data_IF_862953265925
#
_entry.id   IF_862953265925
#
_cell.length_a   1.000
_cell.length_b   1.000
_cell.length_c   1.000
_cell.angle_alpha   90.00
_cell.angle_beta   90.00
_cell.angle_gamma   90.00
#
_symmetry.space_group_name_H-M   'P 1'
#
loop_
_entity.id
_entity.type
_entity.pdbx_description
1 polymer ?
#
# COMPACT_ATOMS: atom_id res chain seq x y z
N UNK A 1 0.46 -22.99 -9.46
CA UNK A 1 -0.71 -22.98 -8.85
C UNK A 1 0.23 -21.71 -8.18
N UNK A 2 -0.49 -20.09 -7.91
CA UNK A 2 0.23 -19.23 -7.16
C UNK A 2 -0.66 -19.21 -5.65
N UNK A 3 0.29 -18.28 -4.58
CA UNK A 3 -0.43 -18.21 -3.35
C UNK A 3 -0.40 -16.81 -2.98
N UNK A 4 -1.44 -16.09 -2.88
CA UNK A 4 -1.56 -14.40 -1.94
C UNK A 4 -0.35 -14.70 -1.06
N UNK A 5 -0.06 -13.26 -0.58
CA UNK A 5 0.74 -12.71 0.98
C UNK A 5 -0.31 -12.45 1.44
N UNK A 6 -1.14 -12.33 2.92
CA UNK A 6 -2.03 -12.00 3.22
C UNK A 6 -0.87 -10.42 4.02
N UNK A 7 -2.00 -9.39 4.40
CA UNK A 7 -1.60 -8.40 5.45
C UNK A 7 -2.65 -8.13 6.22
N UNK A 8 -2.12 -8.12 7.66
CA UNK A 8 -2.41 -8.31 8.69
C UNK A 8 -3.00 -6.86 8.87
N UNK A 9 -4.85 -6.88 9.23
CA UNK A 9 -5.43 -5.50 9.32
C UNK A 9 -5.44 -5.60 11.17
N UNK A 10 -5.34 -5.06 11.54
CA UNK A 10 -4.84 -4.39 13.02
C UNK A 10 -5.69 -3.93 13.57
N UNK A 11 -6.67 -3.02 12.91
CA UNK A 11 -7.64 -1.99 13.01
C UNK A 11 -9.00 -3.30 13.52
N UNK A 12 -9.13 -4.09 12.83
CA UNK A 12 -10.02 -5.49 12.72
C UNK A 12 -9.76 -6.47 13.10
N UNK A 13 -8.70 -6.65 13.03
CA UNK A 13 -7.83 -8.07 13.82
C UNK A 13 -7.93 -9.54 12.89
N UNK A 14 -8.03 -9.37 11.07
CA UNK A 14 -8.08 -10.22 10.59
C UNK A 14 -6.89 -9.59 9.23
N UNK A 15 -6.96 -10.51 8.25
CA UNK A 15 -6.41 -10.34 7.17
C UNK A 15 -6.88 -9.17 6.36
N UNK A 16 -6.46 -8.32 5.55
CA UNK A 16 -6.57 -7.42 4.49
C UNK A 16 -8.01 -8.21 3.38
N UNK A 17 -9.11 -7.36 2.98
CA UNK A 17 -9.44 -8.33 1.99
C UNK A 17 -9.15 -8.30 1.08
N UNK A 18 -8.58 -8.63 -0.25
CA UNK A 18 -8.38 -8.77 -1.48
C UNK A 18 -9.18 -8.24 -2.58
N UNK A 19 -9.34 -6.74 -2.70
CA UNK A 19 -9.94 -6.37 -4.07
C UNK A 19 -9.32 -6.06 -4.26
N UNK A 20 -9.82 -5.39 -5.91
CA UNK A 20 -9.39 -4.77 -7.01
C UNK A 20 -10.40 -3.66 -7.34
N UNK A 21 -9.86 -2.50 -7.91
CA UNK A 21 -10.59 -1.48 -8.56
C UNK A 21 -9.97 -0.84 -9.71
N UNK A 22 -11.46 -0.62 -10.34
CA UNK A 22 -11.56 -0.14 -11.51
C UNK A 22 -12.19 1.23 -11.91
N UNK A 23 -12.26 2.30 -11.93
CA UNK A 23 -13.52 3.39 -11.93
C UNK A 23 -14.06 2.91 -10.44
N UNK A 24 -15.80 2.87 -11.37
CA UNK A 24 -16.62 2.60 -10.32
C UNK A 24 -16.50 0.51 -10.00
N UNK A 25 -15.86 0.29 -10.37
CA UNK A 25 -15.87 -1.28 -10.02
C UNK A 25 -14.84 -1.93 -9.26
N UNK A 26 -15.47 -2.27 -8.26
CA UNK A 26 -14.89 -2.68 -7.09
C UNK A 26 -15.19 -4.38 -7.10
N UNK A 27 -13.66 -5.29 -6.96
CA UNK A 27 -13.88 -6.91 -7.26
C UNK A 27 -13.28 -6.80 -6.18
N UNK A 28 -13.76 -7.74 -5.20
CA UNK A 28 -13.50 -8.70 -4.50
C UNK A 28 -12.99 -10.31 -4.83
N UNK A 29 -11.86 -10.45 -4.22
CA UNK A 29 -11.23 -12.00 -4.34
C UNK A 29 -10.83 -12.94 -3.69
N UNK A 30 -11.63 -13.70 -3.66
CA UNK A 30 -10.89 -14.67 -2.39
C UNK A 30 -9.86 -15.52 -2.92
N UNK A 31 -8.42 -15.83 -2.29
CA UNK A 31 -7.50 -15.75 -2.53
C UNK A 31 -6.93 -17.11 -1.49
N UNK A 32 -5.69 -17.71 -2.08
CA UNK A 32 -5.04 -19.31 -1.45
C UNK A 32 -4.15 -18.43 -0.90
N UNK A 33 -3.91 -18.14 0.25
CA UNK A 33 -2.97 -17.83 1.11
C UNK A 33 -2.22 -18.93 2.28
N UNK A 34 -0.92 -18.49 2.32
CA UNK A 34 0.19 -19.62 3.01
C UNK A 34 1.31 -18.92 4.42
N UNK A 35 1.18 -16.91 4.22
CA UNK A 35 2.10 -16.47 4.38
C UNK A 35 1.20 -15.16 4.79
N UNK A 36 1.04 -14.39 5.85
CA UNK A 36 0.34 -13.01 6.39
C UNK A 36 1.66 -12.24 6.69
N UNK A 37 1.99 -10.95 6.91
CA UNK A 37 2.82 -10.19 6.94
C UNK A 37 1.95 -9.53 7.83
N UNK A 38 2.61 -8.52 8.22
CA UNK A 38 1.75 -6.89 9.33
C UNK A 38 3.18 -5.90 8.69
N UNK A 39 4.09 -5.82 7.42
CA UNK A 39 4.69 -4.55 7.83
C UNK A 39 4.94 -4.63 6.30
N UNK A 40 4.77 -3.53 5.39
CA UNK A 40 4.87 -3.65 3.99
C UNK A 40 6.58 -3.75 3.86
N UNK A 41 7.70 -3.71 3.87
CA UNK A 41 8.99 -4.32 3.95
C UNK A 41 8.64 -5.48 3.54
N UNK A 42 8.66 -5.88 5.09
CA UNK A 42 8.16 -7.66 5.06
C UNK A 42 7.54 -8.64 3.95
N UNK A 43 6.31 -8.01 3.39
CA UNK A 43 5.51 -8.14 2.45
C UNK A 43 6.03 -8.39 0.96
N UNK A 44 6.99 -6.68 0.43
CA UNK A 44 7.51 -6.86 -0.46
C UNK A 44 8.74 -7.87 -0.82
N UNK A 45 9.53 -8.15 0.44
CA UNK A 45 10.70 -8.63 -0.02
C UNK A 45 10.13 -10.10 0.19
N UNK A 46 9.04 -10.67 0.71
CA UNK A 46 8.84 -12.13 0.51
C UNK A 46 8.29 -12.48 -0.96
N UNK A 47 7.73 -11.41 -1.46
CA UNK A 47 7.32 -11.53 -2.81
C UNK A 47 8.45 -11.42 -3.65
N UNK A 48 9.43 -10.48 -3.75
CA UNK A 48 10.77 -10.55 -4.25
C UNK A 48 11.70 -12.21 -4.11
N UNK A 49 11.36 -12.73 -2.90
CA UNK A 49 11.91 -13.58 -2.72
C UNK A 49 11.32 -14.99 -3.27
N UNK A 50 9.88 -14.79 -4.42
CA UNK A 50 9.29 -15.51 -5.04
C UNK A 50 8.21 -16.66 -3.70
N UNK A 51 7.79 -15.95 -2.53
CA UNK A 51 6.69 -16.74 -1.62
C UNK A 51 5.53 -16.36 -1.71
N UNK A 52 5.04 -15.70 -3.07
CA UNK A 52 3.52 -14.98 -3.36
C UNK A 52 3.63 -14.03 -4.17
N UNK A 53 2.30 -14.12 -4.08
CA UNK A 53 1.70 -12.36 -5.06
C UNK A 53 1.31 -11.34 -3.59
N UNK A 54 1.67 -10.19 -3.68
CA UNK A 54 1.54 -8.94 -3.12
C UNK A 54 0.53 -8.37 -3.32
N UNK A 55 -0.61 -7.44 -2.48
CA UNK A 55 -1.01 -5.95 -3.51
C UNK A 55 0.57 -5.20 -2.40
N UNK A 56 0.39 -4.21 -2.80
CA UNK A 56 1.43 -3.06 -2.19
C UNK A 56 1.25 -2.47 -2.98
N UNK A 57 1.47 -1.12 -2.11
CA UNK A 57 1.45 0.26 -3.06
C UNK A 57 2.81 0.35 -4.07
N UNK A 58 2.33 1.28 -4.66
CA UNK A 58 2.95 1.04 -6.34
C UNK A 58 4.37 2.02 -6.28
N UNK A 59 4.33 2.98 -5.25
CA UNK A 59 5.39 3.90 -5.27
C UNK A 59 6.50 2.92 -4.47
N UNK A 60 5.99 1.97 -3.78
CA UNK A 60 6.80 0.97 -3.20
C UNK A 60 7.62 -0.02 -4.35
N UNK A 61 6.99 -0.92 -5.30
CA UNK A 61 7.54 -1.28 -6.56
C UNK A 61 8.17 -0.95 -7.54
N UNK A 62 7.74 0.87 -7.81
CA UNK A 62 8.41 1.29 -9.17
C UNK A 62 9.55 0.35 -9.74
N UNK A 63 10.89 0.78 -8.81
CA UNK A 63 12.41 0.33 -9.58
C UNK A 63 12.10 -1.25 -9.92
N UNK A 64 11.78 -2.06 -8.87
CA UNK A 64 11.41 -3.43 -8.73
C UNK A 64 10.66 -3.81 -10.10
N UNK A 65 9.73 -2.89 -10.24
CA UNK A 65 8.99 -3.46 -11.57
C UNK A 65 9.59 -2.93 -13.12
N UNK A 66 10.33 -1.65 -13.01
CA UNK A 66 10.99 -1.12 -13.93
C UNK A 66 12.29 -2.32 -14.14
N UNK A 67 13.03 -2.68 -13.46
CA UNK A 67 13.83 -3.82 -13.32
C UNK A 67 13.78 -4.85 -13.32
N UNK A 68 12.35 -5.21 -13.62
CA UNK A 68 11.96 -6.54 -13.93
C UNK A 68 11.78 -7.63 -13.36
N UNK A 69 12.31 -7.07 -11.51
CA UNK A 69 12.05 -7.89 -10.48
C UNK A 69 10.71 -8.54 -9.74
N UNK A 70 9.72 -7.66 -10.35
CA UNK A 70 8.39 -7.81 -9.95
C UNK A 70 7.55 -7.33 -11.43
N UNK A 71 6.52 -8.23 -11.29
CA UNK A 71 6.04 -7.42 -12.84
C UNK A 71 4.31 -7.41 -12.21
N UNK A 72 3.49 -6.13 -12.88
CA UNK A 72 2.23 -6.17 -12.27
C UNK A 72 1.33 -6.72 -13.11
N UNK A 73 0.52 -7.80 -12.39
CA UNK A 73 -0.71 -8.50 -12.43
C UNK A 73 -1.73 -8.08 -13.55
N UNK A 74 -2.24 -7.14 -12.68
CA UNK A 74 -3.61 -6.82 -13.19
C UNK A 74 -3.45 -4.78 -13.36
N UNK A 75 -2.77 -4.70 -14.35
CA UNK A 75 -2.32 -2.69 -14.63
C UNK A 75 -3.59 -2.40 -14.67
N UNK A 76 -4.82 -3.13 -15.41
CA UNK A 76 -5.81 -2.40 -15.50
C UNK A 76 -6.65 -2.09 -14.17
N UNK A 77 -6.01 -2.25 -12.93
CA UNK A 77 -6.93 -2.51 -11.60
C UNK A 77 -6.45 -1.76 -10.61
N UNK A 78 -5.88 -0.30 -10.54
CA UNK A 78 -4.78 0.40 -10.23
C UNK A 78 -5.53 1.07 -9.40
N UNK A 79 -7.20 1.41 -9.11
CA UNK A 79 -7.61 2.69 -9.09
C UNK A 79 -7.85 2.72 -7.87
N UNK A 80 -7.76 1.73 -7.04
CA UNK A 80 -7.35 1.85 -5.40
C UNK A 80 -6.46 2.99 -4.79
N UNK A 81 -7.33 3.96 -3.95
CA UNK A 81 -6.36 4.52 -3.72
C UNK A 81 -6.26 4.99 -1.71
N UNK A 82 -5.29 5.43 -1.21
CA UNK A 82 -5.40 5.24 0.25
C UNK A 82 -4.40 7.04 0.28
N UNK A 83 -5.64 7.58 0.83
CA UNK A 83 -5.29 9.13 1.26
C UNK A 83 -4.42 8.82 2.14
N UNK A 84 -2.98 9.53 2.26
CA UNK A 84 -2.38 10.52 3.06
C UNK A 84 -2.82 11.45 4.24
N UNK A 85 -2.50 11.15 5.13
CA UNK A 85 -3.35 11.66 5.70
C UNK A 85 -1.84 12.58 7.40
N UNK A 86 -2.22 13.78 7.64
CA UNK A 86 -0.77 14.24 8.61
C UNK A 86 -1.75 14.45 9.82
N UNK A 87 -1.65 13.84 10.78
CA UNK A 87 -2.10 13.87 12.11
C UNK A 87 -1.71 13.94 13.44
N UNK A 88 -2.30 15.23 13.96
CA UNK A 88 -1.43 15.95 15.10
C UNK A 88 -2.94 16.67 16.13
N UNK A 89 -2.57 16.61 17.72
CA UNK A 89 -3.39 16.48 18.57
C UNK A 89 -4.40 17.88 18.46
N UNK A 90 -3.96 18.69 17.50
CA UNK A 90 -5.24 20.16 17.82
C UNK A 90 -5.18 20.50 16.82
N UNK A 91 -6.63 21.04 16.22
CA UNK A 91 -7.13 21.73 15.15
C UNK A 91 -6.92 23.12 15.40
N UNK A 92 -7.17 23.27 16.81
CA UNK A 92 -7.25 24.98 17.36
C UNK A 92 -5.87 25.87 17.22
N UNK A 93 -4.98 25.37 17.77
CA UNK A 93 -3.89 25.73 18.51
C UNK A 93 -2.44 24.82 17.80
N UNK A 94 -2.54 24.87 16.27
CA UNK A 94 -1.41 24.67 15.79
C UNK A 94 -0.37 25.87 15.43
N UNK A 95 0.78 25.30 16.54
CA UNK A 95 2.11 25.55 16.41
C UNK A 95 2.60 26.45 15.02
N UNK A 96 3.50 27.58 15.26
CA UNK A 96 3.73 27.83 13.89
C UNK A 96 4.87 26.63 13.20
N UNK A 97 5.53 26.08 14.41
CA UNK A 97 6.97 24.69 13.63
C UNK A 97 5.90 23.75 13.05
N UNK A 98 4.73 23.62 14.00
CA UNK A 98 4.18 22.12 13.39
C UNK A 98 3.97 22.45 11.73
N UNK A 99 2.62 23.58 11.72
CA UNK A 99 2.70 24.34 10.11
C UNK A 99 3.24 24.03 9.04
N UNK A 100 4.58 24.88 9.60
CA UNK A 100 5.69 24.98 8.89
C UNK A 100 6.50 23.55 8.54
N UNK A 101 6.65 22.42 9.54
CA UNK A 101 6.55 21.29 8.78
C UNK A 101 5.78 20.56 8.35
N UNK A 102 4.60 20.69 8.34
CA UNK A 102 3.23 20.47 7.18
C UNK A 102 3.17 20.63 6.07
N UNK A 103 3.80 22.22 5.80
CA UNK A 103 3.78 22.88 4.31
C UNK A 103 5.09 22.27 3.85
N UNK A 104 5.99 22.28 4.65
CA UNK A 104 7.42 21.21 3.97
C UNK A 104 7.47 19.96 3.33
N UNK A 105 6.51 19.06 4.20
CA UNK A 105 6.34 17.82 3.95
C UNK A 105 4.99 17.37 2.78
N UNK A 106 4.56 18.37 2.85
CA UNK A 106 3.70 18.39 2.04
C UNK A 106 3.92 19.04 0.44
N UNK A 107 4.94 20.05 0.14
CA UNK A 107 5.55 20.49 -0.64
C UNK A 107 6.77 19.13 -1.20
N UNK A 108 7.10 18.35 -0.48
CA UNK A 108 7.62 17.20 -0.49
C UNK A 108 7.45 16.34 -1.04
N UNK A 109 6.24 15.56 -0.84
CA UNK A 109 5.11 14.82 -1.50
C UNK A 109 4.95 15.07 -2.76
N UNK A 110 4.42 16.31 -3.28
CA UNK A 110 3.84 16.77 -4.39
C UNK A 110 4.76 16.52 -5.39
N UNK A 111 6.39 16.34 -5.66
CA UNK A 111 7.23 15.37 -6.60
C UNK A 111 6.92 14.11 -6.85
N UNK A 112 6.32 13.60 -6.35
CA UNK A 112 6.31 12.13 -5.84
C UNK A 112 4.97 11.70 -6.99
#
# INVERSE_FOLDING_TARGET
DHYAIDFWDAAHGRAYEWEFRRGNEALPVSVRTRLMTSDAPTMLNACLSGAGIAQVLEFATREQVRDGRLIDLFPDWSDELFPLHAIYPSRQYRTAKVRAFVEFVMELLAEV
#
